data_IF_557864569333
#
_entry.id   IF_557864569333
#
_cell.length_a   1.000
_cell.length_b   1.000
_cell.length_c   1.000
_cell.angle_alpha   90.00
_cell.angle_beta   90.00
_cell.angle_gamma   90.00
#
_symmetry.space_group_name_H-M   'P 1'
#
loop_
_entity.id
_entity.type
_entity.pdbx_description
1 polymer ?
#
# COMPACT_ATOMS: atom_id res chain seq x y z
N UNK A 1 22.74 -8.70 12.34
CA UNK A 1 22.14 -8.44 11.48
C UNK A 1 20.77 -9.66 11.82
N UNK A 2 19.52 -9.07 12.11
CA UNK A 2 18.50 -10.31 12.03
C UNK A 2 17.75 -10.06 10.81
N UNK A 3 18.06 -10.81 9.48
CA UNK A 3 17.24 -10.94 9.13
C UNK A 3 15.71 -11.18 9.12
N UNK A 4 14.67 -10.78 9.37
CA UNK A 4 13.34 -10.90 9.91
C UNK A 4 12.49 -11.74 8.65
N UNK A 5 12.55 -11.23 7.52
CA UNK A 5 11.97 -11.92 6.07
C UNK A 5 12.57 -12.44 5.42
N UNK A 6 12.42 -13.26 4.89
CA UNK A 6 13.15 -13.68 3.39
C UNK A 6 11.85 -14.49 2.45
N UNK A 7 11.71 -14.27 1.26
CA UNK A 7 11.14 -14.37 0.35
C UNK A 7 11.56 -15.33 -0.36
N UNK A 8 11.28 -16.86 -0.80
CA UNK A 8 12.00 -17.66 -1.55
C UNK A 8 10.70 -17.63 -2.75
N UNK A 9 10.80 -18.06 -3.74
CA UNK A 9 10.24 -18.03 -5.31
C UNK A 9 11.06 -18.43 -6.35
N UNK A 10 9.77 -19.42 -6.98
CA UNK A 10 10.78 -20.15 -8.34
C UNK A 10 11.27 -18.90 -9.41
N UNK A 11 12.18 -19.67 -10.19
CA UNK A 11 13.21 -18.75 -11.08
C UNK A 11 12.45 -18.12 -12.18
N UNK A 12 11.24 -18.43 -12.60
CA UNK A 12 9.85 -16.83 -13.45
C UNK A 12 9.02 -16.90 -12.87
N UNK A 13 8.88 -16.72 -11.54
CA UNK A 13 7.90 -16.23 -10.65
C UNK A 13 7.82 -14.91 -10.39
N UNK A 14 6.68 -14.34 -10.33
CA UNK A 14 6.08 -13.16 -9.73
C UNK A 14 5.94 -12.84 -8.55
N UNK A 15 6.36 -12.23 -7.85
CA UNK A 15 5.79 -11.94 -6.23
C UNK A 15 4.96 -10.93 -6.08
N UNK A 16 4.23 -10.52 -5.87
CA UNK A 16 3.40 -8.89 -4.99
C UNK A 16 3.28 -9.15 -3.91
N UNK A 17 3.73 -8.25 -2.57
CA UNK A 17 2.98 -8.28 -1.36
C UNK A 17 2.05 -7.14 -0.84
N UNK A 18 1.47 -7.74 -0.11
CA UNK A 18 0.49 -6.35 0.53
C UNK A 18 0.40 -6.35 1.77
N UNK A 19 0.50 -5.47 2.40
CA UNK A 19 0.55 -5.27 3.95
C UNK A 19 -1.12 -4.57 4.43
N UNK A 20 -1.58 -4.87 5.33
CA UNK A 20 -3.17 -4.47 5.90
C UNK A 20 -2.93 -3.54 7.03
N UNK A 21 -3.85 -2.63 7.58
CA UNK A 21 -4.13 -2.50 8.65
C UNK A 21 -5.78 -2.41 8.97
N UNK A 22 -5.50 -3.53 10.46
CA UNK A 22 -6.94 -4.02 10.58
C UNK A 22 -7.97 -3.40 10.84
N UNK A 23 -8.89 -3.74 9.95
CA UNK A 23 -10.32 -2.85 10.33
C UNK A 23 -10.40 -1.86 9.24
N UNK A 24 -9.15 -1.57 9.13
CA UNK A 24 -9.11 -0.40 8.09
C UNK A 24 -9.15 -0.62 6.06
N UNK A 25 -8.18 -0.96 5.98
CA UNK A 25 -7.66 -1.49 4.30
C UNK A 25 -5.95 -1.89 4.16
N UNK A 26 -6.11 -2.02 3.45
CA UNK A 26 -4.81 -2.11 2.71
C UNK A 26 -3.55 -1.10 2.93
N UNK A 27 -2.59 -1.07 3.29
CA UNK A 27 -1.69 0.03 3.48
C UNK A 27 -0.74 0.10 2.72
N UNK A 28 0.39 -0.79 2.23
CA UNK A 28 0.46 -0.93 1.19
C UNK A 28 0.50 -2.05 0.10
N UNK A 29 1.16 -1.43 -1.34
CA UNK A 29 1.00 -2.70 -2.16
C UNK A 29 2.55 -2.89 -2.79
N UNK A 30 3.32 -3.52 -3.00
CA UNK A 30 4.66 -4.05 -3.90
C UNK A 30 4.34 -4.44 -4.83
N UNK A 31 4.94 -4.17 -6.12
CA UNK A 31 4.51 -4.93 -7.49
C UNK A 31 6.04 -5.82 -7.59
N UNK A 32 5.58 -6.57 -8.71
CA UNK A 32 6.81 -7.35 -8.67
C UNK A 32 8.01 -7.21 -8.98
N UNK A 33 7.70 -5.69 -9.62
CA UNK A 33 9.10 -5.06 -10.10
C UNK A 33 9.77 -4.64 -8.94
N UNK A 34 8.96 -4.60 -7.44
CA UNK A 34 9.23 -3.42 -6.44
C UNK A 34 9.06 -2.68 -6.59
N UNK A 35 8.10 -1.77 -7.31
CA UNK A 35 7.55 -0.16 -6.75
C UNK A 35 6.74 -0.35 -5.75
N UNK A 36 6.62 0.33 -4.71
CA UNK A 36 5.51 0.62 -3.87
C UNK A 36 4.63 1.67 -3.87
N UNK A 37 3.05 1.19 -3.66
CA UNK A 37 2.35 2.13 -3.75
C UNK A 37 1.85 2.24 -1.88
N UNK A 38 1.50 2.96 -1.51
CA UNK A 38 1.06 3.67 -0.44
C UNK A 38 -0.21 4.32 0.05
N UNK A 39 -1.16 3.93 0.77
CA UNK A 39 -2.68 4.21 0.99
C UNK A 39 -2.86 4.78 2.13
N UNK A 40 -3.40 6.10 2.40
CA UNK A 40 -3.52 6.41 3.12
C UNK A 40 -5.11 7.19 3.80
N UNK A 41 -5.27 6.94 4.36
CA UNK A 41 -6.88 6.69 5.42
C UNK A 41 -6.64 8.27 6.19
N UNK A 42 -7.77 8.98 6.33
CA UNK A 42 -8.65 9.74 7.74
C UNK A 42 -8.72 8.86 8.38
N UNK A 43 -9.36 9.31 9.65
CA UNK A 43 -9.65 8.68 11.17
C UNK A 43 -11.08 7.89 10.62
N UNK A 44 -11.75 7.67 10.01
CA UNK A 44 -12.87 6.86 9.60
C UNK A 44 -12.44 6.23 8.81
N UNK A 45 -11.36 5.49 8.45
CA UNK A 45 -11.12 4.56 7.69
C UNK A 45 -11.26 4.77 6.10
N UNK A 46 -11.31 6.13 5.76
CA UNK A 46 -11.92 6.75 4.22
C UNK A 46 -10.37 6.51 3.51
N UNK A 47 -10.26 6.22 2.52
CA UNK A 47 -8.87 5.89 1.79
C UNK A 47 -8.62 7.84 0.96
N UNK A 48 -8.13 8.74 1.45
CA UNK A 48 -7.53 10.00 1.25
C UNK A 48 -6.52 10.41 0.36
N UNK A 49 -5.81 9.46 -0.12
CA UNK A 49 -4.63 9.67 -0.68
C UNK A 49 -3.70 8.16 -1.08
N UNK A 50 -3.55 8.17 -2.47
CA UNK A 50 -2.05 7.43 -2.78
C UNK A 50 -0.79 7.90 -2.70
N UNK A 51 -0.09 7.42 -2.27
CA UNK A 51 1.83 7.30 -2.53
C UNK A 51 2.57 6.24 -2.96
N UNK A 52 3.46 7.22 -3.99
CA UNK A 52 4.61 5.92 -4.74
C UNK A 52 5.91 6.10 -3.58
N UNK A 53 6.70 5.27 -3.71
CA UNK A 53 7.58 4.89 -2.92
C UNK A 53 8.75 5.97 -2.18
N UNK A 54 8.51 6.94 -2.58
CA UNK A 54 9.36 8.40 -2.56
C UNK A 54 8.26 9.11 -2.20
N UNK A 55 7.15 9.05 -2.05
CA UNK A 55 6.16 10.02 -0.79
C UNK A 55 5.64 10.77 -1.86
N UNK A 56 5.60 10.51 -3.29
CA UNK A 56 5.01 11.96 -4.31
C UNK A 56 3.44 11.06 -4.19
N UNK A 57 2.54 12.24 -4.47
CA UNK A 57 0.98 12.10 -4.41
C UNK A 57 0.40 11.37 -5.68
N UNK A 58 0.34 10.26 -5.30
CA UNK A 58 -0.19 9.41 -7.55
C UNK A 58 -2.03 10.00 -7.44
N UNK A 59 -2.60 9.71 -6.64
CA UNK A 59 -4.01 10.33 -6.02
C UNK A 59 -4.52 10.56 -5.27
N UNK A 60 -5.37 11.29 -4.71
CA UNK A 60 -6.04 11.89 -3.89
C UNK A 60 -7.47 12.01 -3.80
N UNK A 61 -7.79 11.90 -2.64
CA UNK A 61 -9.31 11.76 -2.54
C UNK A 61 -10.22 13.11 -1.68
N UNK A 62 -11.60 13.54 -2.36
CA UNK A 62 -11.98 14.29 -1.13
C UNK A 62 -13.64 14.16 -1.19
N UNK A 63 -14.13 13.94 0.37
CA UNK A 63 -15.54 13.19 0.07
C UNK A 63 -16.45 14.40 0.67
N UNK A 64 -17.43 14.57 -0.22
CA UNK A 64 -18.71 16.05 0.05
C UNK A 64 -20.12 14.91 0.31
N UNK A 65 -20.27 15.09 1.52
CA UNK A 65 -21.78 15.10 2.25
C UNK A 65 -22.60 15.70 1.70
N UNK A 66 -23.58 14.99 1.42
CA UNK A 66 -25.03 15.90 1.78
C UNK A 66 -25.80 15.78 2.45
N UNK A 67 -26.19 17.00 2.68
CA UNK A 67 -26.97 16.98 4.11
C UNK A 67 -28.57 16.51 3.71
#
# INVERSE_FOLDING_TARGET
FIIDDISLIPYDSQIETYTWLPSVGMSSATDAKGNVVNYIYDGFGRLIMTKDQDGNIIESYEYHFAE
#
